data_IF_576270384446
#
_entry.id   IF_576270384446
#
_cell.length_a   1.000
_cell.length_b   1.000
_cell.length_c   1.000
_cell.angle_alpha   90.00
_cell.angle_beta   90.00
_cell.angle_gamma   90.00
#
_symmetry.space_group_name_H-M   'P 1'
#
loop_
_entity.id
_entity.type
_entity.pdbx_description
1 polymer ?
#
# COMPACT_ATOMS: atom_id res chain seq x y z
N UNK A 1 6.63 2.36 3.22
CA UNK A 1 7.81 1.68 2.86
C UNK A 1 8.06 1.17 4.31
N UNK A 2 9.37 -0.07 4.34
CA UNK A 2 9.74 0.25 6.00
C UNK A 2 10.08 0.82 6.60
N UNK A 3 10.01 1.26 7.89
CA UNK A 3 10.61 1.78 8.81
C UNK A 3 11.68 1.42 9.55
N UNK A 4 10.97 0.17 10.67
CA UNK A 4 11.46 -1.08 11.45
C UNK A 4 10.90 -1.76 11.83
N UNK A 5 11.12 -2.98 11.97
CA UNK A 5 10.30 -3.91 12.71
C UNK A 5 8.91 -4.11 12.95
N UNK A 6 8.55 -2.76 13.77
CA UNK A 6 7.08 -2.38 14.18
C UNK A 6 6.36 -1.86 13.36
N UNK A 7 6.92 -0.92 12.49
CA UNK A 7 6.12 -0.07 11.35
C UNK A 7 6.53 -0.35 9.86
N UNK A 8 5.90 -0.55 9.22
CA UNK A 8 5.80 -0.58 7.45
C UNK A 8 4.63 0.40 7.32
N UNK A 9 4.55 1.09 6.08
CA UNK A 9 3.44 2.04 5.47
C UNK A 9 4.00 1.01 3.72
N UNK A 10 2.63 1.62 3.10
CA UNK A 10 2.46 0.76 2.08
C UNK A 10 3.05 2.42 0.60
N UNK A 11 3.70 2.02 0.01
CA UNK A 11 3.93 3.21 -1.25
C UNK A 11 4.35 2.96 -2.51
N UNK A 12 4.20 3.52 -3.84
CA UNK A 12 4.04 3.61 -4.94
C UNK A 12 5.01 3.90 -5.70
N UNK A 13 5.69 3.17 -6.47
CA UNK A 13 6.75 4.11 -7.49
C UNK A 13 6.53 3.17 -8.76
N UNK A 14 7.14 4.02 -9.87
CA UNK A 14 7.30 3.23 -11.47
C UNK A 14 8.55 3.16 -11.92
N UNK A 15 8.71 2.44 -12.69
CA UNK A 15 9.36 2.05 -13.59
C UNK A 15 9.15 2.29 -15.22
N UNK A 16 9.94 2.74 -16.07
CA UNK A 16 9.84 2.09 -17.51
C UNK A 16 9.97 0.72 -17.91
N UNK A 17 10.88 0.18 -17.39
CA UNK A 17 11.46 -1.17 -17.36
C UNK A 17 11.40 -1.61 -16.20
N UNK A 18 11.06 -1.72 -15.21
CA UNK A 18 11.46 -2.34 -13.95
C UNK A 18 12.50 -2.66 -13.37
N UNK A 19 13.35 -1.99 -13.65
CA UNK A 19 15.27 -2.23 -13.55
C UNK A 19 15.19 -0.78 -12.71
N UNK A 20 15.79 0.31 -13.51
CA UNK A 20 15.63 1.83 -13.08
C UNK A 20 15.18 2.87 -13.43
N UNK A 21 15.51 3.82 -13.30
CA UNK A 21 14.78 5.54 -13.28
C UNK A 21 13.19 5.01 -12.46
N UNK A 22 13.44 4.54 -11.18
CA UNK A 22 12.45 4.34 -10.57
C UNK A 22 12.13 6.09 -10.17
N UNK A 23 10.75 6.02 -10.47
CA UNK A 23 10.38 7.21 -9.61
C UNK A 23 9.16 7.18 -8.53
N UNK A 24 8.98 7.83 -7.85
CA UNK A 24 8.48 7.69 -6.11
C UNK A 24 6.72 8.38 -6.53
N UNK A 25 5.76 7.72 -6.22
CA UNK A 25 4.60 8.71 -6.09
C UNK A 25 4.62 9.85 -5.67
N UNK A 26 4.34 11.09 -5.74
CA UNK A 26 4.81 12.44 -4.66
C UNK A 26 4.11 12.34 -3.77
N UNK A 27 2.61 11.42 -3.49
CA UNK A 27 1.79 11.65 -2.43
C UNK A 27 1.69 10.14 -1.49
N UNK A 28 3.01 9.71 -1.76
CA UNK A 28 3.42 8.41 -0.95
C UNK A 28 3.32 9.09 0.72
N UNK A 29 2.99 8.12 1.64
CA UNK A 29 2.50 6.70 1.23
C UNK A 29 0.90 6.53 0.66
N UNK A 30 0.56 5.50 0.07
CA UNK A 30 -0.99 5.40 -0.35
C UNK A 30 -1.96 4.42 0.52
N UNK A 31 -1.15 3.53 1.38
CA UNK A 31 -1.59 3.04 2.55
C UNK A 31 -0.55 3.21 3.81
N UNK A 32 -1.69 4.02 4.95
CA UNK A 32 -0.79 3.79 6.50
C UNK A 32 -1.55 3.33 7.34
N UNK A 33 -0.62 3.03 8.46
CA UNK A 33 -1.65 2.43 9.52
C UNK A 33 -2.74 3.40 9.93
N UNK A 34 -3.92 2.99 10.63
CA UNK A 34 -5.25 3.59 10.55
C UNK A 34 -4.83 3.85 12.69
N UNK A 35 -4.63 5.07 12.88
CA UNK A 35 -4.72 5.37 14.41
C UNK A 35 -5.50 4.28 15.25
N UNK A 36 -5.84 3.69 16.03
CA UNK A 36 -6.48 3.17 16.79
C UNK A 36 -7.23 1.89 15.98
N UNK A 37 -7.14 1.49 14.43
CA UNK A 37 -7.05 0.67 13.76
C UNK A 37 -7.05 -0.42 14.34
N UNK A 38 -7.53 -1.61 13.29
CA UNK A 38 -7.17 -3.16 12.76
C UNK A 38 -5.88 -3.13 12.17
N UNK A 39 -5.42 -2.10 12.04
CA UNK A 39 -4.29 -2.02 11.17
C UNK A 39 -3.49 -1.18 11.88
N UNK A 40 -3.61 -0.57 13.10
CA UNK A 40 -2.81 0.53 13.84
C UNK A 40 -1.28 0.27 14.09
N UNK A 41 -0.52 -0.47 13.60
CA UNK A 41 1.06 -0.67 14.27
C UNK A 41 1.13 -0.93 12.96
N UNK A 42 0.99 -1.32 11.85
CA UNK A 42 1.83 -1.44 10.16
C UNK A 42 0.89 -2.05 9.27
N UNK A 43 1.38 -1.33 8.03
CA UNK A 43 0.56 -2.07 6.68
C UNK A 43 1.91 -2.62 5.75
N UNK A 44 1.51 -3.84 4.92
CA UNK A 44 2.42 -4.25 4.21
C UNK A 44 1.84 -5.47 3.86
N UNK A 45 2.96 -6.15 3.00
CA UNK A 45 2.85 -7.22 2.03
C UNK A 45 1.47 -6.82 0.84
N UNK A 46 1.75 -5.59 0.16
CA UNK A 46 0.66 -5.51 -0.85
C UNK A 46 0.31 -6.16 -2.35
N UNK A 47 -0.69 -6.64 -2.58
CA UNK A 47 -0.72 -6.98 -3.97
C UNK A 47 -2.37 -6.43 -4.62
N UNK A 48 -1.76 -6.00 -5.55
CA UNK A 48 -2.25 -5.06 -6.41
C UNK A 48 -3.59 -5.67 -7.60
N UNK A 49 -4.25 -5.51 -8.05
CA UNK A 49 -5.01 -6.18 -8.85
C UNK A 49 -5.84 -4.89 -9.82
N UNK A 50 -5.41 -4.45 -10.65
CA UNK A 50 -6.49 -3.92 -11.45
C UNK A 50 -7.68 -4.42 -12.13
N UNK A 51 -8.62 -4.01 -12.23
CA UNK A 51 -9.63 -4.46 -12.47
C UNK A 51 -10.79 -3.04 -13.54
N UNK A 52 -11.68 -3.70 -14.34
CA UNK A 52 -11.74 -2.48 -15.53
C UNK A 52 -12.03 -1.17 -15.06
N UNK A 53 -12.55 -0.60 -13.80
CA UNK A 53 -13.05 0.77 -13.27
C UNK A 53 -12.39 0.80 -12.06
N UNK A 54 -11.45 0.02 -11.65
CA UNK A 54 -10.73 0.65 -10.24
C UNK A 54 -9.51 -0.54 -10.04
N UNK A 55 -8.88 0.18 -8.76
CA UNK A 55 -7.57 -0.43 -8.29
C UNK A 55 -8.06 -1.54 -6.85
N UNK A 56 -7.58 -2.54 -7.05
CA UNK A 56 -8.10 -3.49 -5.82
C UNK A 56 -6.78 -3.57 -5.00
N UNK A 57 -6.44 -3.48 -3.90
CA UNK A 57 -5.21 -3.32 -3.06
C UNK A 57 -5.37 -4.31 -2.42
N UNK A 58 -4.85 -6.01 -1.68
CA UNK A 58 -4.88 -6.35 -1.02
C UNK A 58 -4.12 -5.86 0.12
N UNK A 59 -4.01 -6.03 1.24
CA UNK A 59 -2.74 -6.03 2.61
C UNK A 59 -2.98 -6.89 3.76
N UNK A 60 -1.77 -6.71 4.09
CA UNK A 60 -1.68 -7.31 5.53
C UNK A 60 -1.81 -6.05 6.66
N UNK A 61 -2.62 -5.88 7.50
CA UNK A 61 -2.76 -4.68 8.70
C UNK A 61 -2.62 -5.84 9.58
N UNK A 62 -1.78 -4.97 10.25
CA UNK A 62 -1.27 -5.53 11.84
C UNK A 62 -1.97 -4.25 12.74
N UNK A 63 -2.11 -5.17 14.20
CA UNK A 63 -2.31 -4.42 15.28
C UNK A 63 -1.83 -5.18 16.46
N UNK A 64 -0.60 -5.11 17.28
CA UNK A 64 -0.07 -5.36 17.91
C UNK A 64 0.41 -7.00 17.18
N UNK A 65 -0.13 -8.05 18.11
CA UNK A 65 0.03 -9.14 17.45
C UNK A 65 -0.15 -9.81 16.60
N UNK A 66 -1.70 -9.06 16.06
CA UNK A 66 -2.89 -9.52 15.34
C UNK A 66 -2.70 -9.33 13.96
N UNK A 67 -2.98 -10.12 13.08
CA UNK A 67 -2.31 -9.55 11.26
C UNK A 67 -3.84 -10.47 10.81
N UNK A 68 -4.31 -9.44 9.95
CA UNK A 68 -5.30 -9.86 9.33
C UNK A 68 -5.47 -9.03 7.49
N UNK A 69 -6.11 -9.88 6.74
CA UNK A 69 -6.53 -9.17 5.75
C UNK A 69 -7.54 -8.02 5.89
N UNK A 70 -6.61 -6.57 5.09
CA UNK A 70 -7.59 -5.39 4.23
C UNK A 70 -7.98 -5.64 2.36
N UNK A 71 -8.45 -4.81 2.39
CA UNK A 71 -8.78 -4.64 1.10
C UNK A 71 -8.87 -3.05 0.82
N UNK A 72 -7.86 -2.17 0.15
CA UNK A 72 -8.72 -1.15 -0.24
C UNK A 72 -9.04 -0.71 -1.61
N UNK A 73 -9.77 -0.34 -1.91
CA UNK A 73 -10.34 0.18 -3.33
C UNK A 73 -10.20 1.54 -3.89
N UNK A 74 -9.72 1.51 -4.86
CA UNK A 74 -9.42 3.21 -5.75
C UNK A 74 -10.16 3.48 -7.05
N UNK A 75 -11.37 3.95 -6.97
CA UNK A 75 -12.25 4.23 -8.06
C UNK A 75 -11.97 4.76 -9.66
N UNK A 76 -10.84 4.16 -9.51
CA UNK A 76 -10.07 5.34 -11.00
C UNK A 76 -9.23 3.87 -11.54
N UNK A 77 -8.98 4.14 -12.91
CA UNK A 77 -8.07 3.31 -13.82
C UNK A 77 -6.48 3.92 -13.54
N UNK A 78 -6.80 5.15 -13.97
CA UNK A 78 -5.68 6.20 -13.44
C UNK A 78 -5.21 6.51 -12.54
N UNK A 79 -3.83 5.92 -11.85
CA UNK A 79 -3.42 6.26 -10.25
C UNK A 79 -2.29 7.82 -10.50
N UNK A 80 -2.97 8.58 -11.09
CA UNK A 80 -2.64 10.17 -11.39
C UNK A 80 -0.85 10.28 -10.89
N UNK A 81 0.02 9.34 -11.85
CA UNK A 81 1.54 9.48 -11.64
C UNK A 81 2.45 10.09 -12.36
#
# INVERSE_FOLDING_TARGET
>A
GFHDINFAQIGMARSPNGIDNWERYPQNPIITPTPGGWDASATYKPFAIQEKDCWMLWYNGRNEALEQIGLAIYNNHDLDF
#
